data_IF_295340091792
#
_entry.id   IF_295340091792
#
_cell.length_a   1.000
_cell.length_b   1.000
_cell.length_c   1.000
_cell.angle_alpha   90.00
_cell.angle_beta   90.00
_cell.angle_gamma   90.00
#
_symmetry.space_group_name_H-M   'P 1'
#
loop_
_entity.id
_entity.type
_entity.pdbx_description
1 polymer ?
#
# COMPACT_ATOMS: atom_id res chain seq x y z
N UNK A 1 12.74 65.83 -62.21
CA UNK A 1 12.11 65.64 -60.31
C UNK A 1 11.47 64.56 -60.23
N UNK A 2 12.24 64.05 -59.31
CA UNK A 2 11.88 62.40 -58.62
C UNK A 2 11.06 62.78 -57.85
N UNK A 3 10.53 62.29 -56.59
CA UNK A 3 10.26 59.91 -57.19
C UNK A 3 9.22 60.08 -56.59
N UNK A 4 7.98 59.47 -56.76
CA UNK A 4 6.62 59.08 -56.01
C UNK A 4 6.93 57.87 -54.78
N UNK A 5 7.70 57.64 -53.97
CA UNK A 5 8.42 56.78 -52.68
C UNK A 5 6.89 56.09 -52.24
N UNK A 6 6.36 54.66 -53.09
CA UNK A 6 5.36 53.91 -52.10
C UNK A 6 6.39 53.34 -51.54
N UNK A 7 5.54 53.33 -49.78
CA UNK A 7 5.49 52.74 -48.95
C UNK A 7 5.01 51.36 -48.61
N UNK A 8 6.04 50.51 -48.84
CA UNK A 8 4.86 48.75 -49.05
C UNK A 8 4.81 48.95 -47.12
N UNK A 9 3.51 48.90 -46.84
CA UNK A 9 3.15 48.34 -45.91
C UNK A 9 3.37 47.11 -45.30
N UNK A 10 4.67 46.41 -44.64
CA UNK A 10 5.14 45.63 -44.67
C UNK A 10 4.08 44.45 -43.33
N UNK A 11 2.86 43.60 -44.22
CA UNK A 11 2.02 43.00 -43.43
C UNK A 11 3.07 41.97 -42.41
N UNK A 12 2.66 42.13 -40.96
CA UNK A 12 3.26 41.52 -40.48
C UNK A 12 2.29 40.13 -40.07
N UNK A 13 2.68 38.80 -39.87
CA UNK A 13 2.16 37.89 -39.35
C UNK A 13 1.45 37.29 -38.20
N UNK A 14 0.20 37.83 -38.22
CA UNK A 14 -0.69 37.55 -36.57
C UNK A 14 -0.31 36.18 -36.18
N UNK A 15 0.90 35.90 -35.50
CA UNK A 15 0.90 34.68 -34.78
C UNK A 15 -0.33 33.82 -34.10
N UNK A 16 -0.75 33.36 -34.55
CA UNK A 16 -2.17 32.62 -34.00
C UNK A 16 -1.88 32.35 -32.29
N UNK A 17 -2.70 32.76 -31.45
CA UNK A 17 -2.90 32.89 -29.89
C UNK A 17 -3.00 31.51 -29.55
N UNK A 18 -2.08 30.52 -29.15
CA UNK A 18 -2.71 29.56 -28.34
C UNK A 18 -3.50 29.41 -27.32
N UNK A 19 -4.90 29.63 -27.82
CA UNK A 19 -5.45 29.38 -26.59
C UNK A 19 -5.53 27.64 -25.61
N UNK A 20 -4.56 27.96 -25.05
CA UNK A 20 -4.45 26.85 -23.83
C UNK A 20 -5.90 27.15 -23.19
N UNK A 21 -6.96 25.89 -23.96
CA UNK A 21 -7.84 25.75 -23.22
C UNK A 21 -7.89 24.96 -21.53
N UNK A 22 -8.12 25.61 -20.74
CA UNK A 22 -8.31 25.35 -19.18
C UNK A 22 -9.59 24.56 -19.17
N UNK A 23 -9.01 23.46 -19.20
CA UNK A 23 -10.66 22.28 -18.62
C UNK A 23 -10.99 22.99 -17.72
N UNK A 24 -12.27 24.20 -18.15
CA UNK A 24 -13.13 24.48 -16.85
C UNK A 24 -13.75 23.11 -16.57
N UNK A 25 -14.16 22.66 -15.34
CA UNK A 25 -14.25 21.54 -14.48
C UNK A 25 -15.54 22.48 -13.89
N UNK A 26 -17.26 21.83 -14.55
CA UNK A 26 -18.25 22.57 -13.63
C UNK A 26 -18.14 22.56 -12.06
N UNK A 27 -17.30 23.75 -11.60
CA UNK A 27 -17.31 23.56 -9.57
C UNK A 27 -18.60 23.59 -9.58
N UNK A 28 -19.16 22.41 -9.08
CA UNK A 28 -20.29 22.13 -8.30
C UNK A 28 -19.82 22.48 -6.72
N UNK A 29 -21.02 23.94 -6.95
CA UNK A 29 -21.31 24.87 -5.83
C UNK A 29 -20.81 23.98 -3.96
N UNK A 30 -19.85 24.69 -3.68
CA UNK A 30 -18.76 23.59 -2.12
C UNK A 30 -20.20 23.62 -1.38
N UNK A 31 -20.42 22.39 -1.06
CA UNK A 31 -21.25 22.16 -0.05
C UNK A 31 -21.01 22.46 1.05
N UNK A 32 -21.12 23.19 2.42
CA UNK A 32 -21.29 23.80 3.30
C UNK A 32 -20.73 22.43 4.63
N UNK A 33 -21.09 21.45 3.97
CA UNK A 33 -21.31 20.13 4.82
C UNK A 33 -19.53 19.50 5.10
N UNK A 34 -19.03 19.75 3.47
CA UNK A 34 -18.11 19.25 2.71
C UNK A 34 -17.03 19.96 3.22
N UNK A 35 -17.30 21.19 2.93
CA UNK A 35 -15.89 21.95 3.57
C UNK A 35 -15.68 21.99 5.62
N UNK A 36 -16.80 21.63 6.11
CA UNK A 36 -16.92 21.02 7.36
C UNK A 36 -16.01 20.17 7.64
N UNK A 37 -16.51 18.77 6.29
CA UNK A 37 -15.57 17.44 6.86
C UNK A 37 -14.13 17.93 6.33
N UNK A 38 -13.79 18.34 5.35
CA UNK A 38 -12.18 18.51 4.91
C UNK A 38 -11.85 19.58 6.25
N UNK A 39 -12.06 20.32 6.66
CA UNK A 39 -11.01 21.45 7.74
C UNK A 39 -11.44 20.74 9.39
N UNK A 40 -12.15 19.96 9.96
CA UNK A 40 -12.23 19.58 11.36
C UNK A 40 -11.70 18.06 11.06
N UNK A 41 -13.08 17.61 10.58
CA UNK A 41 -12.97 15.91 10.66
C UNK A 41 -11.85 14.68 9.91
N UNK A 42 -11.47 15.22 8.93
CA UNK A 42 -10.15 14.73 7.90
C UNK A 42 -8.72 15.14 8.56
N UNK A 43 -8.58 16.14 9.22
CA UNK A 43 -7.07 15.95 10.28
C UNK A 43 -7.36 14.84 11.46
N UNK A 44 -8.38 14.96 11.83
CA UNK A 44 -8.31 14.30 13.21
C UNK A 44 -8.77 12.96 12.81
N UNK A 45 -9.38 12.41 12.07
CA UNK A 45 -9.76 10.98 11.64
C UNK A 45 -8.43 10.70 11.08
N UNK A 46 -7.47 11.35 10.05
CA UNK A 46 -6.21 11.25 9.51
C UNK A 46 -4.60 10.64 11.25
N UNK A 47 -5.07 11.79 12.26
CA UNK A 47 -4.28 11.78 13.34
C UNK A 47 -4.86 10.03 14.22
N UNK A 48 -5.74 10.00 14.28
CA UNK A 48 -6.86 8.56 14.92
C UNK A 48 -6.43 7.69 14.30
N UNK A 49 -6.48 7.21 13.06
CA UNK A 49 -6.08 6.57 12.21
C UNK A 49 -4.72 6.16 12.14
N UNK A 50 -3.82 6.77 12.51
CA UNK A 50 -2.28 7.04 12.49
C UNK A 50 -1.88 6.59 14.03
N UNK A 51 -2.36 7.13 14.93
CA UNK A 51 -2.38 6.47 16.55
C UNK A 51 -2.66 5.04 16.74
N UNK A 52 -3.52 4.61 16.41
CA UNK A 52 -4.30 3.61 16.31
C UNK A 52 -3.60 2.18 15.59
N UNK A 53 -3.01 3.14 14.26
CA UNK A 53 -2.16 1.99 13.45
C UNK A 53 -0.93 2.14 14.35
N UNK A 54 -0.17 2.74 14.81
CA UNK A 54 0.69 3.17 15.38
C UNK A 54 0.91 1.89 16.21
N UNK A 55 0.09 2.57 17.40
CA UNK A 55 -0.48 1.65 18.54
C UNK A 55 -0.32 -0.24 18.36
N UNK A 56 -0.98 -0.25 17.16
CA UNK A 56 -1.12 -2.13 16.66
C UNK A 56 0.15 -2.28 15.86
N UNK A 57 1.04 -1.24 15.81
CA UNK A 57 2.64 -1.86 15.18
C UNK A 57 3.01 -1.96 16.67
N UNK A 58 3.16 -1.09 17.73
CA UNK A 58 4.11 -1.19 18.54
C UNK A 58 3.68 -2.55 19.36
N UNK A 59 2.27 -2.66 19.37
CA UNK A 59 1.68 -4.19 19.93
C UNK A 59 2.42 -5.79 19.26
N UNK A 60 2.07 -5.31 17.99
CA UNK A 60 2.78 -6.16 17.44
C UNK A 60 3.65 -6.58 17.24
N UNK A 61 4.49 -5.64 17.11
CA UNK A 61 6.14 -6.05 17.45
C UNK A 61 6.45 -6.68 18.70
N UNK A 62 6.13 -6.11 19.94
CA UNK A 62 6.00 -7.13 21.11
C UNK A 62 6.01 -8.22 21.41
N UNK A 63 4.60 -8.70 20.74
CA UNK A 63 3.62 -9.81 20.61
C UNK A 63 5.01 -10.97 19.90
N UNK A 64 5.71 -10.34 18.27
CA UNK A 64 6.68 -11.49 17.72
C UNK A 64 7.70 -10.96 18.25
N UNK A 65 8.39 -10.36 18.74
CA UNK A 65 9.80 -10.36 20.10
C UNK A 65 9.63 -11.92 20.59
N UNK A 66 8.43 -11.73 21.08
CA UNK A 66 8.21 -12.67 22.50
C UNK A 66 7.79 -14.22 21.98
N UNK A 67 7.25 -14.19 20.42
CA UNK A 67 7.14 -15.40 19.66
C UNK A 67 8.13 -15.76 19.16
N UNK A 68 9.03 -15.17 18.56
CA UNK A 68 10.18 -15.39 18.04
C UNK A 68 11.15 -16.71 18.89
N UNK A 69 10.84 -16.41 20.77
CA UNK A 69 11.60 -17.82 21.28
C UNK A 69 10.66 -18.32 21.48
N UNK A 70 9.22 -18.73 21.55
CA UNK A 70 8.07 -19.46 21.65
C UNK A 70 8.18 -20.19 20.46
N UNK A 71 8.57 -20.13 18.92
CA UNK A 71 8.32 -20.56 17.65
C UNK A 71 9.29 -21.99 17.51
N UNK A 72 10.88 -21.18 18.06
CA UNK A 72 11.99 -22.19 17.49
C UNK A 72 11.65 -23.59 18.47
N UNK A 73 11.38 -23.24 19.92
CA UNK A 73 11.12 -24.57 20.70
C UNK A 73 10.10 -25.23 20.58
N UNK A 74 8.73 -24.60 20.00
CA UNK A 74 7.40 -25.65 19.21
C UNK A 74 8.14 -26.21 18.26
N UNK A 75 9.08 -25.73 17.75
CA UNK A 75 9.24 -26.43 15.95
C UNK A 75 10.00 -27.13 16.25
N UNK A 76 11.30 -27.18 17.20
CA UNK A 76 12.18 -28.44 17.78
C UNK A 76 11.19 -29.65 18.52
N UNK A 77 10.10 -29.19 19.07
CA UNK A 77 9.38 -29.95 20.05
C UNK A 77 8.89 -30.93 18.97
N UNK A 78 8.12 -30.36 18.28
CA UNK A 78 7.64 -31.30 16.97
C UNK A 78 8.14 -32.01 16.10
N UNK A 79 9.66 -31.65 15.44
CA UNK A 79 10.42 -32.30 14.96
C UNK A 79 10.18 -33.34 16.02
N UNK A 80 11.06 -33.39 17.05
CA UNK A 80 11.40 -34.48 18.08
C UNK A 80 10.17 -35.38 17.85
N UNK A 81 8.92 -35.17 18.25
CA UNK A 81 7.88 -35.75 17.95
C UNK A 81 7.44 -36.63 17.02
N UNK A 82 7.20 -36.27 15.86
CA UNK A 82 7.23 -36.80 14.14
C UNK A 82 7.94 -37.85 14.23
N UNK A 83 10.05 -38.01 15.06
CA UNK A 83 11.00 -38.70 15.31
C UNK A 83 10.42 -40.29 15.69
N UNK A 84 10.25 -39.96 16.62
CA UNK A 84 9.67 -40.94 17.32
C UNK A 84 8.00 -41.39 17.07
N UNK A 85 7.23 -40.73 16.49
CA UNK A 85 6.15 -41.37 15.34
C UNK A 85 6.89 -42.27 14.27
N UNK A 86 7.18 -42.15 13.63
CA UNK A 86 8.33 -42.56 12.91
C UNK A 86 8.76 -43.92 13.54
N UNK A 87 9.80 -43.50 14.29
CA UNK A 87 10.09 -44.76 14.77
C UNK A 87 9.07 -45.90 15.25
N UNK A 88 8.49 -46.14 16.68
CA UNK A 88 7.20 -46.65 16.64
C UNK A 88 6.61 -47.41 15.35
N UNK A 89 6.15 -46.35 14.27
CA UNK A 89 5.51 -46.77 12.84
C UNK A 89 6.60 -48.01 12.60
N UNK A 90 7.99 -48.08 11.88
CA UNK A 90 8.83 -48.72 12.18
C UNK A 90 8.98 -49.90 12.63
N UNK A 91 9.14 -49.96 13.97
CA UNK A 91 8.99 -50.93 14.95
C UNK A 91 7.58 -51.81 14.92
N UNK A 92 6.63 -51.15 14.85
CA UNK A 92 4.56 -51.70 14.58
C UNK A 92 4.99 -52.77 13.27
N UNK A 93 5.58 -52.15 12.32
CA UNK A 93 5.58 -52.53 10.88
C UNK A 93 6.52 -53.79 11.02
N UNK A 94 7.72 -53.78 11.68
CA UNK A 94 8.65 -54.87 11.64
C UNK A 94 8.20 -55.91 12.72
N UNK A 95 7.21 -55.96 13.28
CA UNK A 95 6.66 -56.74 14.21
C UNK A 95 5.28 -57.63 13.80
N UNK A 96 5.09 -56.72 12.66
CA UNK A 96 3.75 -57.05 12.08
C UNK A 96 4.47 -58.00 11.16
N UNK A 97 5.28 -57.71 10.03
CA UNK A 97 6.56 -58.20 9.20
C UNK A 97 6.83 -59.53 9.99
N UNK A 98 7.58 -59.79 11.04
CA UNK A 98 7.97 -61.20 11.92
C UNK A 98 7.06 -62.06 12.32
N UNK A 99 5.83 -61.74 12.34
CA UNK A 99 4.66 -62.36 12.57
C UNK A 99 3.66 -63.15 11.85
N UNK A 100 3.69 -62.42 10.39
CA UNK A 100 3.30 -62.67 9.21
C UNK A 100 4.30 -63.71 8.37
N UNK A 101 5.83 -64.34 8.98
CA UNK A 101 6.35 -65.24 8.43
C UNK A 101 6.63 -66.20 9.08
#
# INVERSE_FOLDING_TARGET
MNASRLIPLRRMPLAPLSISQRRLYASKAPNPASQFYKTFTRPVAKVLLIAVFTYQLIYWSWVKLDTEETKAQADATIAGLEAQVDEYKKKVLAEAKSKSS
#
